data_IF_381023826080
#
_entry.id   IF_381023826080
#
_cell.length_a   1.000
_cell.length_b   1.000
_cell.length_c   1.000
_cell.angle_alpha   90.00
_cell.angle_beta   90.00
_cell.angle_gamma   90.00
#
_symmetry.space_group_name_H-M   'P 1'
#
loop_
_entity.id
_entity.type
_entity.pdbx_description
1 polymer ?
#
# COMPACT_ATOMS: atom_id res chain seq x y z
N UNK A 1 -3.38 -22.71 1.05
CA UNK A 1 -3.18 -21.56 1.19
C UNK A 1 -3.72 -20.85 0.29
N UNK A 2 -4.20 -18.95 0.77
CA UNK A 2 -5.26 -18.28 -0.54
C UNK A 2 -4.07 -17.91 -1.69
N UNK A 3 -4.13 -18.45 -3.03
CA UNK A 3 -4.04 -17.83 -4.09
C UNK A 3 -3.77 -15.96 -3.80
N UNK A 4 -2.90 -15.44 -4.93
CA UNK A 4 -2.69 -14.16 -5.24
C UNK A 4 -3.16 -12.89 -3.63
N UNK A 5 -2.52 -13.86 -3.05
CA UNK A 5 -2.68 -12.53 -1.38
C UNK A 5 -0.94 -12.38 -1.48
N UNK A 6 -0.64 -11.36 -1.17
CA UNK A 6 0.89 -10.70 -0.80
C UNK A 6 0.75 -10.26 0.32
N UNK A 7 1.24 -10.80 1.37
CA UNK A 7 1.69 -9.76 2.45
C UNK A 7 2.92 -9.09 2.63
N UNK A 8 3.35 -7.69 2.86
CA UNK A 8 4.26 -6.72 3.36
C UNK A 8 4.40 -6.45 4.64
N UNK A 9 6.04 -6.70 4.99
CA UNK A 9 5.70 -6.06 6.26
C UNK A 9 7.00 -5.38 6.20
N UNK A 10 7.33 -3.87 6.60
CA UNK A 10 8.34 -2.97 6.87
C UNK A 10 8.51 -1.95 7.91
N UNK A 11 9.52 -2.32 8.05
CA UNK A 11 10.17 -1.72 9.54
C UNK A 11 10.95 -0.61 9.13
N UNK A 12 10.78 0.57 9.61
CA UNK A 12 11.90 1.28 10.01
C UNK A 12 11.69 3.13 10.32
N UNK A 13 11.94 4.39 9.89
CA UNK A 13 11.90 5.48 10.36
C UNK A 13 11.03 6.08 9.22
N UNK A 14 9.54 6.30 9.93
CA UNK A 14 8.48 7.86 9.20
C UNK A 14 9.12 8.97 8.67
N UNK A 15 7.88 9.67 8.53
CA UNK A 15 8.09 10.64 7.60
C UNK A 15 8.09 11.77 9.15
N UNK A 16 7.58 11.55 9.97
CA UNK A 16 7.69 12.37 11.24
C UNK A 16 8.87 12.13 12.03
N UNK A 17 9.90 11.28 11.51
CA UNK A 17 10.81 11.04 12.36
C UNK A 17 10.62 10.03 13.60
N UNK A 18 9.51 9.11 13.33
CA UNK A 18 9.24 8.09 14.81
C UNK A 18 9.83 6.91 13.95
N UNK A 19 9.75 5.70 14.51
CA UNK A 19 10.02 4.83 14.28
C UNK A 19 8.90 3.51 14.46
N UNK A 20 8.92 3.14 13.35
CA UNK A 20 7.95 2.29 13.53
C UNK A 20 8.08 0.40 12.39
N UNK A 21 6.99 -0.09 12.20
CA UNK A 21 6.20 -0.94 10.89
C UNK A 21 5.20 -1.01 10.43
N UNK A 22 4.98 -1.06 9.42
CA UNK A 22 3.98 -1.51 8.30
C UNK A 22 3.93 -2.68 7.99
N UNK A 23 2.53 -3.37 8.48
CA UNK A 23 1.94 -4.61 8.03
C UNK A 23 1.05 -3.80 6.85
N UNK A 24 1.00 -4.70 5.24
CA UNK A 24 0.38 -4.44 4.45
C UNK A 24 -0.04 -5.92 3.38
N UNK A 25 -1.29 -6.40 3.34
CA UNK A 25 -2.01 -7.46 2.41
C UNK A 25 -2.75 -6.89 1.58
N UNK A 26 -2.41 -7.38 0.26
CA UNK A 26 -3.03 -6.99 -1.15
C UNK A 26 -3.06 -8.74 -1.62
N UNK A 27 -4.71 -8.39 -2.34
CA UNK A 27 -4.96 -9.60 -3.32
C UNK A 27 -5.00 -8.85 -4.51
N UNK A 28 -4.26 -9.56 -5.48
CA UNK A 28 -3.98 -9.44 -6.94
C UNK A 28 -5.00 -10.23 -7.75
N UNK A 29 -5.48 -9.58 -8.74
CA UNK A 29 -6.78 -10.19 -9.31
C UNK A 29 -5.92 -10.57 -10.72
N UNK A 30 -6.60 -11.65 -11.62
CA UNK A 30 -6.18 -12.06 -13.11
C UNK A 30 -6.10 -10.67 -13.83
N UNK A 31 -6.88 -9.99 -13.51
CA UNK A 31 -7.58 -8.55 -14.30
C UNK A 31 -6.26 -7.84 -13.74
N UNK A 32 -4.80 -7.64 -13.08
CA UNK A 32 -4.09 -6.84 -13.10
C UNK A 32 -4.75 -5.97 -12.08
N UNK A 33 -5.90 -5.81 -11.59
CA UNK A 33 -6.28 -5.30 -10.22
C UNK A 33 -6.17 -5.75 -8.72
N UNK A 34 -5.21 -5.01 -7.85
CA UNK A 34 -4.70 -4.68 -6.72
C UNK A 34 -5.81 -3.86 -5.89
N UNK A 35 -6.41 -4.82 -4.67
CA UNK A 35 -7.16 -4.50 -3.49
C UNK A 35 -6.39 -4.90 -2.94
N UNK A 36 -6.05 -3.72 -1.10
CA UNK A 36 -5.10 -4.10 -0.60
C UNK A 36 -5.65 -3.28 0.61
N UNK A 37 -4.70 -3.28 1.83
CA UNK A 37 -4.91 -2.58 3.29
C UNK A 37 -3.77 -2.96 3.98
N UNK A 38 -3.47 -1.67 4.57
CA UNK A 38 -1.83 -1.78 5.69
C UNK A 38 -2.46 -1.03 6.89
N UNK A 39 -1.64 -1.41 8.17
CA UNK A 39 -1.83 -1.06 9.03
C UNK A 39 -0.08 -0.53 9.76
N UNK A 40 0.30 0.97 10.12
CA UNK A 40 1.29 1.43 10.53
C UNK A 40 1.23 1.65 12.48
N UNK A 41 2.38 0.31 12.79
CA UNK A 41 2.91 1.16 14.50
C UNK A 41 3.48 1.72 14.17
N UNK A 42 4.02 2.90 15.21
CA UNK A 42 4.82 3.67 15.33
C UNK A 42 5.45 3.73 16.85
N UNK A 43 6.32 4.04 17.07
CA UNK A 43 6.96 4.76 18.82
C UNK A 43 6.18 5.83 19.19
N UNK A 44 5.29 6.55 18.27
CA UNK A 44 4.43 8.09 18.84
C UNK A 44 3.57 7.74 20.14
N UNK A 45 3.79 8.45 21.10
CA UNK A 45 2.41 7.95 22.28
C UNK A 45 1.05 8.19 21.58
N UNK A 46 -0.07 7.37 22.14
CA UNK A 46 -1.28 7.47 22.14
C UNK A 46 -1.88 9.12 21.69
N UNK A 47 -0.99 9.21 22.91
CA UNK A 47 -1.52 10.87 23.51
C UNK A 47 -1.30 11.88 22.32
N UNK A 48 0.22 11.76 21.50
CA UNK A 48 0.50 12.10 20.38
C UNK A 48 -0.09 12.26 19.49
N UNK A 49 -0.86 10.59 19.37
CA UNK A 49 -1.64 10.04 17.78
C UNK A 49 -3.12 10.62 17.89
N UNK A 50 -3.31 11.24 19.31
CA UNK A 50 -4.44 11.72 19.46
C UNK A 50 -5.66 11.18 19.27
N UNK A 51 -6.32 10.37 18.04
CA UNK A 51 -7.46 9.67 17.84
C UNK A 51 -7.39 7.80 17.65
N UNK A 52 -6.61 7.49 17.89
CA UNK A 52 -5.78 6.44 17.85
C UNK A 52 -4.57 5.06 18.08
N UNK A 53 -4.05 4.67 18.36
CA UNK A 53 -2.57 4.09 18.86
C UNK A 53 -1.87 3.43 17.31
N UNK A 54 -2.76 3.86 15.61
CA UNK A 54 -2.02 3.48 14.92
C UNK A 54 -2.90 3.80 13.51
N UNK A 55 -2.08 4.26 12.64
CA UNK A 55 -2.46 4.29 10.82
C UNK A 55 -3.05 3.03 10.31
N UNK A 56 -4.08 3.06 9.78
CA UNK A 56 -4.35 2.31 8.94
C UNK A 56 -5.29 2.62 7.61
N UNK A 57 -5.27 2.26 6.50
CA UNK A 57 -5.89 2.21 5.53
C UNK A 57 -6.29 1.00 4.44
N UNK A 58 -7.10 1.81 3.28
CA UNK A 58 -7.11 0.66 2.17
C UNK A 58 -7.06 1.61 0.73
N UNK A 59 -6.73 0.63 -0.13
CA UNK A 59 -6.30 1.32 -1.38
C UNK A 59 -7.35 -0.03 -2.42
N UNK A 60 -7.20 0.72 -3.93
CA UNK A 60 -7.13 -0.11 -5.02
C UNK A 60 -6.37 0.39 -6.26
N UNK A 61 -5.58 -0.49 -6.87
CA UNK A 61 -5.33 0.08 -7.74
C UNK A 61 -5.43 -1.15 -9.20
N UNK A 62 -6.21 0.23 -10.12
CA UNK A 62 -6.63 -0.85 -11.53
C UNK A 62 -5.67 -0.54 -12.81
N UNK A 63 -5.29 -1.43 -13.71
CA UNK A 63 -4.50 -0.74 -14.80
C UNK A 63 -5.13 -0.52 -15.91
N UNK A 64 -4.80 0.66 -16.38
CA UNK A 64 -5.52 1.35 -17.55
C UNK A 64 -5.97 1.18 -19.11
N UNK A 65 -4.82 -0.14 -18.80
CA UNK A 65 -5.28 -1.06 -20.31
C UNK A 65 -6.35 -1.80 -20.55
N UNK A 66 -7.08 -1.76 -19.24
CA UNK A 66 -8.48 -2.67 -19.56
C UNK A 66 -9.49 -1.31 -19.32
N UNK A 67 -8.62 -0.52 -20.12
CA UNK A 67 -9.86 0.59 -20.46
C UNK A 67 -9.61 1.11 -22.08
N UNK A 68 -8.37 0.76 -21.97
CA UNK A 68 -7.35 1.15 -23.34
C UNK A 68 -7.25 0.59 -24.20
N UNK A 69 -7.01 0.84 -25.71
CA UNK A 69 -6.75 0.20 -26.98
C UNK A 69 -5.53 0.11 -27.52
N UNK A 70 -4.82 1.09 -26.67
CA UNK A 70 -3.26 0.14 -26.79
C UNK A 70 -2.58 0.07 -25.40
N UNK A 71 -1.56 -1.28 -25.24
CA UNK A 71 -0.68 -1.37 -24.72
C UNK A 71 -0.15 -0.26 -23.17
N UNK A 72 -0.55 -0.03 -21.97
CA UNK A 72 0.16 0.93 -21.24
C UNK A 72 0.34 0.42 -19.64
N UNK A 73 1.59 0.73 -19.40
CA UNK A 73 1.34 0.40 -17.90
C UNK A 73 1.50 1.05 -16.92
N UNK A 74 0.71 2.11 -17.27
CA UNK A 74 0.02 3.03 -16.21
C UNK A 74 -1.47 2.56 -15.48
N UNK A 75 -1.45 2.88 -14.11
CA UNK A 75 -3.02 2.59 -13.39
C UNK A 75 -3.01 3.71 -12.75
N UNK A 76 -4.47 3.47 -12.54
CA UNK A 76 -5.39 3.93 -11.18
C UNK A 76 -4.72 3.68 -10.16
N UNK A 77 -4.98 4.45 -9.13
CA UNK A 77 -4.87 4.48 -7.71
C UNK A 77 -5.95 5.14 -7.15
N UNK A 78 -6.72 4.69 -5.95
CA UNK A 78 -7.15 5.31 -5.01
C UNK A 78 -7.20 4.56 -3.80
N UNK A 79 -7.10 5.86 -2.99
CA UNK A 79 -6.47 5.09 -1.19
C UNK A 79 -7.87 6.36 -0.21
N UNK A 80 -7.96 5.02 0.45
CA UNK A 80 -8.97 5.68 1.63
C UNK A 80 -8.10 5.40 3.08
N UNK A 81 -7.78 6.39 3.90
CA UNK A 81 -7.09 6.73 5.16
C UNK A 81 -8.14 7.22 6.05
N UNK A 82 -9.02 6.20 7.22
CA UNK A 82 -9.74 7.33 8.39
C UNK A 82 -8.61 7.52 9.04
N UNK A 83 -9.15 9.04 9.54
CA UNK A 83 -8.15 9.85 10.66
C UNK A 83 -6.85 10.22 9.92
N UNK A 84 -6.77 11.57 9.72
CA UNK A 84 -5.33 12.03 9.18
C UNK A 84 -4.86 12.96 10.26
N UNK A 85 -4.16 12.12 11.15
CA UNK A 85 -2.73 12.51 11.71
C UNK A 85 -1.64 11.64 11.49
N UNK A 86 -0.76 12.64 11.62
CA UNK A 86 0.26 12.26 10.85
C UNK A 86 1.62 10.67 11.16
N UNK A 87 0.90 10.53 12.48
CA UNK A 87 1.85 8.85 12.57
C UNK A 87 2.25 7.75 12.09
N UNK A 88 2.80 7.60 11.60
CA UNK A 88 3.43 6.58 10.59
C UNK A 88 3.48 6.79 8.90
N UNK A 89 2.97 7.67 8.99
CA UNK A 89 2.84 7.96 7.32
C UNK A 89 4.82 7.65 6.26
N UNK A 90 4.16 6.71 5.37
CA UNK A 90 5.45 6.61 4.54
C UNK A 90 5.76 7.58 3.19
N UNK A 91 6.74 7.96 3.40
CA UNK A 91 7.17 9.12 2.51
C UNK A 91 6.62 8.25 0.91
N UNK A 92 6.47 9.79 0.26
CA UNK A 92 5.82 8.91 -0.81
C UNK A 92 6.83 8.95 -2.20
N UNK A 93 6.97 7.69 -2.21
CA UNK A 93 8.07 7.35 -2.83
C UNK A 93 8.14 7.43 -4.35
N UNK A 94 8.09 7.82 -5.14
CA UNK A 94 8.28 7.41 -7.14
C UNK A 94 7.99 6.22 -7.24
N UNK A 95 8.82 5.08 -7.08
CA UNK A 95 8.84 3.86 -7.36
C UNK A 95 8.70 2.81 -5.93
N UNK A 96 8.04 2.64 -5.28
CA UNK A 96 8.11 1.21 -4.44
C UNK A 96 9.00 -0.22 -5.48
N UNK A 97 9.55 -0.92 -4.58
CA UNK A 97 10.34 -1.91 -5.47
C UNK A 97 9.11 -3.34 -5.81
N UNK A 98 8.56 -3.13 -4.93
CA UNK A 98 7.46 -4.01 -5.08
C UNK A 98 6.30 -4.14 -6.01
N UNK A 99 6.35 -2.66 -6.32
CA UNK A 99 5.53 -2.16 -7.73
C UNK A 99 6.52 -2.28 -9.11
N UNK A 100 7.85 -1.90 -8.50
CA UNK A 100 8.71 -2.91 -9.66
C UNK A 100 9.18 -4.36 -10.24
N UNK A 101 8.56 -5.10 -9.78
CA UNK A 101 8.90 -6.18 -9.45
C UNK A 101 7.54 -6.97 -9.80
N UNK A 102 6.45 -6.47 -9.69
CA UNK A 102 4.92 -7.02 -9.89
C UNK A 102 4.94 -6.81 -11.44
N UNK A 103 6.15 -6.78 -11.62
CA UNK A 103 5.64 -6.86 -13.64
C UNK A 103 6.32 -8.33 -14.17
N UNK A 104 6.87 -8.78 -13.01
CA UNK A 104 7.53 -9.88 -13.04
C UNK A 104 7.10 -11.53 -12.83
N UNK A 105 6.20 -11.02 -12.41
CA UNK A 105 4.80 -12.52 -11.56
C UNK A 105 4.11 -12.88 -12.86
N UNK A 106 4.45 -14.26 -12.80
CA UNK A 106 4.13 -14.95 -13.95
C UNK A 106 2.72 -14.95 -14.74
N UNK A 107 1.59 -14.08 -14.33
CA UNK A 107 0.66 -13.99 -14.58
C UNK A 107 -0.21 -12.99 -15.66
N UNK A 108 0.82 -12.16 -15.39
CA UNK A 108 0.34 -10.58 -16.13
C UNK A 108 0.87 -10.64 -17.40
N UNK A 109 -0.80 -11.14 -18.53
CA UNK A 109 -0.86 -10.76 -19.86
C UNK A 109 -0.88 -9.50 -20.33
#
# INVERSE_FOLDING_TARGET
>A
FAQDVLVKASVGQYLAGDKGGTLDISKHFDSGVVVGGYATITNVSPDEYGEGDFTKGVYVSIPLDLFSSGPTRSRAAVGWTPLTRDGGQQLGRKFQLYDMTSDKNINFR
#
